data_IF_163643291266
#
_entry.id   IF_163643291266
#
_cell.length_a   1.000
_cell.length_b   1.000
_cell.length_c   1.000
_cell.angle_alpha   90.00
_cell.angle_beta   90.00
_cell.angle_gamma   90.00
#
_symmetry.space_group_name_H-M   'P 1'
#
loop_
_entity.id
_entity.type
_entity.pdbx_description
1 polymer ?
#
# COMPACT_ATOMS: atom_id res chain seq x y z
N UNK A 1 -10.73 4.40 -22.72
CA UNK A 1 -10.04 3.67 -21.36
C UNK A 1 -10.30 4.85 -20.52
N UNK A 2 -10.23 4.51 -19.17
CA UNK A 2 -10.92 4.82 -17.70
C UNK A 2 -10.76 6.86 -17.92
N UNK A 3 -9.20 6.62 -18.37
CA UNK A 3 -9.09 8.08 -18.07
C UNK A 3 -9.82 9.35 -18.89
N UNK A 4 -10.46 8.91 -19.66
CA UNK A 4 -11.49 9.09 -21.06
C UNK A 4 -12.76 9.37 -20.33
N UNK A 5 -12.99 7.92 -19.70
CA UNK A 5 -14.24 8.61 -18.57
C UNK A 5 -14.21 9.47 -17.65
N UNK A 6 -13.12 9.65 -17.31
CA UNK A 6 -13.22 10.83 -16.28
C UNK A 6 -13.28 11.91 -16.65
N UNK A 7 -12.84 11.98 -17.93
CA UNK A 7 -13.00 13.89 -18.20
C UNK A 7 -14.91 14.04 -18.92
N UNK A 8 -14.71 12.71 -19.77
CA UNK A 8 -16.13 13.00 -21.24
C UNK A 8 -17.39 12.63 -20.13
N UNK A 9 -17.35 11.91 -19.48
CA UNK A 9 -18.33 10.85 -18.70
C UNK A 9 -18.08 11.14 -17.23
N UNK A 10 -18.00 12.23 -16.98
CA UNK A 10 -17.97 12.32 -15.08
C UNK A 10 -18.67 12.16 -13.74
N UNK A 11 -20.26 12.75 -14.72
CA UNK A 11 -21.48 12.63 -13.95
C UNK A 11 -21.50 10.90 -13.94
N UNK A 12 -21.82 10.05 -14.64
CA UNK A 12 -21.90 9.05 -15.24
C UNK A 12 -21.01 7.71 -14.28
N UNK A 13 -19.69 8.05 -14.27
CA UNK A 13 -18.80 7.79 -13.67
C UNK A 13 -18.99 7.76 -12.22
N UNK A 14 -19.54 9.41 -11.81
CA UNK A 14 -20.17 9.12 -10.15
C UNK A 14 -21.18 8.27 -10.02
N UNK A 15 -22.29 8.67 -10.77
CA UNK A 15 -23.05 7.66 -10.73
C UNK A 15 -23.22 6.10 -10.35
N UNK A 16 -22.33 5.90 -11.19
CA UNK A 16 -21.87 4.20 -11.22
C UNK A 16 -20.89 3.72 -10.04
N UNK A 17 -20.45 4.69 -9.58
CA UNK A 17 -19.61 4.47 -8.20
C UNK A 17 -20.52 4.93 -7.09
N UNK A 18 -21.49 5.45 -7.06
CA UNK A 18 -22.24 5.30 -6.07
C UNK A 18 -23.14 4.20 -6.14
N UNK A 19 -23.38 3.94 -6.80
CA UNK A 19 -23.81 2.93 -6.48
C UNK A 19 -23.12 1.34 -6.20
N UNK A 20 -21.52 1.06 -6.85
CA UNK A 20 -20.99 0.34 -6.61
C UNK A 20 -20.68 0.51 -4.63
N UNK A 21 -20.05 1.63 -4.51
CA UNK A 21 -19.70 1.92 -3.09
C UNK A 21 -20.50 1.89 -2.26
N UNK A 22 -22.07 1.56 -2.33
CA UNK A 22 -23.20 1.74 -1.47
C UNK A 22 -23.41 0.03 -1.21
N UNK A 23 -23.04 -0.61 -2.59
CA UNK A 23 -23.37 -2.38 -1.99
C UNK A 23 -22.04 -2.60 -1.82
N UNK A 24 -20.88 -2.08 -2.00
CA UNK A 24 -19.55 -2.81 -1.11
C UNK A 24 -19.98 -2.51 0.09
N UNK A 25 -20.22 -1.38 0.85
CA UNK A 25 -20.64 -0.97 1.82
C UNK A 25 -21.47 -2.30 3.08
N UNK A 26 -22.37 -2.05 2.09
CA UNK A 26 -23.44 -3.03 2.66
C UNK A 26 -23.31 -4.44 2.90
N UNK A 27 -21.60 -5.24 2.05
CA UNK A 27 -21.53 -6.10 2.14
C UNK A 27 -20.18 -6.12 3.03
N UNK A 28 -19.96 -5.09 3.29
CA UNK A 28 -18.78 -4.99 4.24
C UNK A 28 -19.31 -4.91 5.50
N UNK A 29 -20.45 -4.52 5.60
CA UNK A 29 -21.43 -4.30 6.98
C UNK A 29 -21.74 -5.13 7.59
N UNK A 30 -22.46 -6.36 6.62
CA UNK A 30 -23.03 -7.72 6.93
C UNK A 30 -21.97 -8.84 7.01
N UNK A 31 -20.70 -8.58 6.22
CA UNK A 31 -19.34 -9.00 7.34
C UNK A 31 -18.88 -9.21 8.08
N UNK A 32 -18.79 -7.87 9.29
CA UNK A 32 -18.48 -7.59 9.98
C UNK A 32 -19.66 -8.26 11.36
N UNK A 33 -21.39 -8.07 10.84
CA UNK A 33 -22.06 -8.64 11.60
C UNK A 33 -22.07 -10.08 11.41
N UNK A 34 -21.55 -10.63 10.80
CA UNK A 34 -21.51 -12.32 11.12
C UNK A 34 -20.05 -12.75 11.49
N UNK A 35 -19.17 -11.53 12.20
CA UNK A 35 -17.99 -12.07 12.99
C UNK A 35 -17.12 -12.34 11.75
N UNK A 36 -16.91 -11.89 10.70
CA UNK A 36 -15.53 -11.55 9.47
C UNK A 36 -14.77 -10.25 10.44
N UNK A 37 -13.75 -10.98 11.13
CA UNK A 37 -12.48 -10.34 11.88
C UNK A 37 -11.24 -10.40 11.12
N UNK A 38 -10.35 -9.39 11.17
CA UNK A 38 -9.13 -8.88 10.28
C UNK A 38 -9.12 -7.69 9.69
N UNK A 39 -7.79 -7.35 8.63
CA UNK A 39 -7.98 -6.18 7.86
C UNK A 39 -8.96 -6.83 6.32
N UNK A 40 -9.75 -5.37 6.62
CA UNK A 40 -10.36 -5.51 4.79
C UNK A 40 -9.47 -4.62 4.09
N UNK A 41 -9.30 -5.57 2.94
CA UNK A 41 -8.30 -5.33 2.00
C UNK A 41 -8.60 -5.14 0.50
N UNK A 42 -8.18 -3.89 -0.06
CA UNK A 42 -8.79 -3.64 -1.53
C UNK A 42 -7.29 -2.89 -2.19
N UNK A 43 -7.19 -3.45 -3.22
CA UNK A 43 -6.16 -2.52 -4.56
C UNK A 43 -6.99 -1.57 -5.26
N UNK A 44 -5.96 -0.67 -6.33
CA UNK A 44 -6.63 -0.41 -7.28
C UNK A 44 -6.68 1.07 -7.45
N UNK A 45 -6.09 2.02 -6.18
CA UNK A 45 -6.23 3.23 -5.64
C UNK A 45 -4.81 4.06 -7.18
N UNK A 46 -4.07 3.04 -7.42
CA UNK A 46 -3.06 3.53 -8.47
C UNK A 46 -3.53 4.26 -9.76
N UNK A 47 -4.64 3.70 -9.72
CA UNK A 47 -5.21 4.21 -11.64
C UNK A 47 -5.66 5.52 -11.54
N UNK A 48 -5.93 6.13 -10.22
CA UNK A 48 -6.54 7.63 -9.39
C UNK A 48 -5.68 8.51 -9.19
N UNK A 49 -4.03 8.01 -9.33
CA UNK A 49 -3.16 8.93 -9.21
C UNK A 49 -2.33 9.08 -10.20
N UNK A 50 -1.21 10.41 -10.17
CA UNK A 50 -0.28 10.63 -11.39
C UNK A 50 0.11 9.06 -11.81
N UNK A 51 0.60 9.31 -12.87
CA UNK A 51 0.50 9.86 -14.13
C UNK A 51 -0.74 9.30 -15.04
N UNK A 52 -0.91 8.41 -14.34
CA UNK A 52 -2.75 8.53 -15.13
C UNK A 52 -3.67 9.46 -15.22
N UNK A 53 -4.41 9.95 -13.77
CA UNK A 53 -5.05 11.34 -13.62
C UNK A 53 -4.75 11.49 -12.24
N UNK A 54 -5.19 12.95 -12.16
CA UNK A 54 -4.91 13.95 -11.19
C UNK A 54 -5.29 14.01 -9.74
N UNK A 55 -4.84 14.71 -8.92
CA UNK A 55 -5.69 14.65 -7.59
C UNK A 55 -6.95 15.01 -7.33
N UNK A 56 -7.51 15.50 -8.17
CA UNK A 56 -8.86 15.88 -8.12
C UNK A 56 -9.22 14.67 -8.54
N UNK A 57 -9.18 13.92 -8.94
CA UNK A 57 -9.42 12.44 -9.43
C UNK A 57 -9.81 11.62 -8.70
N UNK A 58 -8.44 11.74 -7.68
CA UNK A 58 -8.48 10.99 -6.30
C UNK A 58 -9.64 10.67 -4.73
N UNK A 59 -9.89 12.77 -5.38
CA UNK A 59 -10.59 13.37 -4.67
C UNK A 59 -12.20 12.80 -4.42
N UNK A 60 -12.25 12.91 -6.17
CA UNK A 60 -13.64 12.53 -6.77
C UNK A 60 -14.40 11.14 -6.32
N UNK A 61 -12.74 10.05 -6.61
CA UNK A 61 -13.57 9.03 -7.44
C UNK A 61 -12.44 8.05 -6.35
N UNK A 62 -12.00 8.52 -5.35
CA UNK A 62 -11.51 7.20 -4.18
C UNK A 62 -11.81 7.72 -3.00
N UNK A 63 -11.29 9.34 -2.57
CA UNK A 63 -11.10 9.56 -1.19
C UNK A 63 -13.10 9.74 -0.81
N UNK A 64 -14.25 10.02 -1.49
CA UNK A 64 -15.47 10.26 -1.47
C UNK A 64 -15.98 9.09 -1.40
N UNK A 65 -15.63 8.37 -1.97
CA UNK A 65 -16.17 6.87 -1.60
C UNK A 65 -15.25 5.82 -1.06
N UNK A 66 -14.50 5.51 -0.84
CA UNK A 66 -13.30 4.79 0.32
C UNK A 66 -13.62 5.23 2.05
N UNK A 67 -13.56 6.71 1.90
CA UNK A 67 -13.96 7.02 3.32
C UNK A 67 -14.78 6.93 4.16
N UNK A 68 -16.17 6.81 3.69
CA UNK A 68 -17.30 6.34 4.16
C UNK A 68 -17.11 4.65 4.40
N UNK A 69 -16.47 4.21 3.23
CA UNK A 69 -16.32 2.51 3.44
C UNK A 69 -14.99 2.16 4.76
N UNK A 70 -14.13 2.81 4.85
CA UNK A 70 -13.27 2.64 5.73
C UNK A 70 -14.07 3.02 7.09
N UNK A 71 -14.67 3.83 7.39
CA UNK A 71 -15.46 4.26 8.84
C UNK A 71 -16.59 3.69 9.32
N UNK A 72 -16.74 2.71 8.05
CA UNK A 72 -18.16 1.43 8.43
C UNK A 72 -17.34 0.13 8.59
N UNK A 73 -16.28 -0.27 8.42
CA UNK A 73 -15.19 -1.12 8.77
C UNK A 73 -14.64 -0.76 10.44
N UNK A 74 -14.39 0.66 10.76
CA UNK A 74 -13.90 1.10 11.55
C UNK A 74 -15.12 0.85 13.13
N UNK A 75 -16.01 1.04 12.57
CA UNK A 75 -17.25 0.51 13.41
C UNK A 75 -17.78 -0.82 13.40
N UNK A 76 -17.05 -1.62 12.75
CA UNK A 76 -17.28 -2.89 13.54
C UNK A 76 -16.16 -3.39 14.15
N UNK A 77 -15.05 -2.66 14.16
CA UNK A 77 -13.77 -2.67 15.18
C UNK A 77 -12.63 -3.56 14.60
N UNK A 78 -12.84 -3.42 13.26
CA UNK A 78 -11.62 -4.16 12.39
C UNK A 78 -10.61 -2.61 11.44
N UNK A 79 -10.00 -2.99 10.46
CA UNK A 79 -9.03 -2.43 9.91
C UNK A 79 -8.93 -2.27 8.58
N UNK A 80 -8.14 -1.23 7.78
CA UNK A 80 -8.36 -0.83 6.21
C UNK A 80 -6.77 -1.18 5.85
N UNK A 81 -6.66 -2.27 4.93
CA UNK A 81 -5.24 -2.24 4.26
C UNK A 81 -5.61 -1.82 2.56
N UNK A 82 -4.98 -1.13 2.02
CA UNK A 82 -4.78 -0.38 1.25
C UNK A 82 -3.95 -0.93 0.15
N UNK A 83 -3.35 -1.44 -1.09
CA UNK A 83 -2.58 -1.63 -2.34
C UNK A 83 -2.81 -0.52 -3.13
N UNK A 84 -1.56 -0.11 -3.06
CA UNK A 84 -1.37 1.07 -4.11
C UNK A 84 -0.13 1.54 -4.45
N UNK A 85 0.10 1.03 -5.71
CA UNK A 85 1.47 0.85 -6.72
C UNK A 85 2.04 2.60 -6.77
N UNK A 86 3.23 2.87 -6.94
CA UNK A 86 3.34 4.34 -7.62
C UNK A 86 3.78 5.50 -6.87
N UNK A 87 3.31 6.77 -7.40
CA UNK A 87 4.32 7.85 -6.52
C UNK A 87 2.68 8.19 -5.72
N UNK A 88 2.66 8.00 -4.40
CA UNK A 88 1.98 8.33 -3.20
C UNK A 88 2.60 8.96 -2.23
N UNK A 89 3.54 9.76 -2.13
CA UNK A 89 4.28 10.64 -1.32
C UNK A 89 3.45 11.03 -1.15
N UNK A 90 2.41 12.72 -2.17
CA UNK A 90 1.61 13.31 -2.03
C UNK A 90 0.31 13.15 -1.87
N UNK A 91 -0.16 11.59 -1.65
CA UNK A 91 -1.42 11.21 -1.16
C UNK A 91 -1.25 10.53 0.30
N UNK A 92 -0.34 10.75 0.90
CA UNK A 92 -0.03 9.80 2.49
C UNK A 92 -0.71 10.70 3.37
N UNK A 93 -1.07 12.29 3.77
CA UNK A 93 -2.25 12.64 4.01
C UNK A 93 -3.44 12.53 3.92
N UNK A 94 -4.33 12.04 2.46
CA UNK A 94 -5.56 11.68 2.18
C UNK A 94 -5.88 10.39 2.51
N UNK A 95 -5.11 9.08 2.45
CA UNK A 95 -4.73 7.89 3.32
C UNK A 95 -5.21 8.19 4.55
N UNK A 96 -4.32 8.94 5.63
CA UNK A 96 -4.76 9.10 6.17
C UNK A 96 -6.13 9.56 7.14
N UNK A 97 -6.27 10.89 6.40
CA UNK A 97 -7.71 11.05 6.48
C UNK A 97 -9.07 10.33 5.90
N UNK A 98 -8.52 9.43 5.16
CA UNK A 98 -9.42 8.59 4.85
C UNK A 98 -9.62 7.07 5.85
N UNK A 99 -8.84 7.09 6.60
CA UNK A 99 -8.81 6.23 7.68
C UNK A 99 -8.50 4.96 7.10
N UNK A 100 -6.90 4.94 5.78
CA UNK A 100 -6.53 3.96 6.04
C UNK A 100 -5.63 3.50 7.32
N UNK A 101 -5.49 2.13 7.78
CA UNK A 101 -4.41 1.98 8.91
C UNK A 101 -3.08 1.50 8.44
N UNK A 102 -3.29 0.59 7.11
CA UNK A 102 -1.83 0.47 6.48
C UNK A 102 -1.76 0.53 5.13
N UNK A 103 -0.69 1.16 4.54
CA UNK A 103 -0.45 1.41 3.46
C UNK A 103 0.20 0.72 2.66
N UNK A 104 0.31 0.01 1.53
CA UNK A 104 1.24 -0.96 0.87
C UNK A 104 1.29 -0.81 -0.98
N UNK A 105 2.03 -1.22 -1.27
CA UNK A 105 3.80 -1.16 -0.91
C UNK A 105 4.18 0.29 -1.22
N UNK A 106 5.01 0.73 -0.60
CA UNK A 106 5.98 2.41 -0.32
C UNK A 106 7.10 1.87 -1.02
N UNK A 107 6.47 2.22 -2.50
CA UNK A 107 7.16 1.77 -3.61
C UNK A 107 8.51 3.36 -3.38
N UNK A 108 10.37 3.01 -3.50
CA UNK A 108 10.72 3.89 -3.85
C UNK A 108 11.55 4.45 -5.44
N UNK A 109 11.95 5.48 -5.26
CA UNK A 109 12.37 5.90 -6.51
C UNK A 109 12.72 4.96 -7.75
N UNK A 110 12.24 5.04 -8.70
CA UNK A 110 11.80 4.59 -10.05
C UNK A 110 10.28 4.00 -10.37
N UNK A 111 10.23 3.48 -9.63
CA UNK A 111 8.60 2.72 -9.51
C UNK A 111 7.72 4.03 -8.35
N UNK A 112 7.81 4.38 -7.74
CA UNK A 112 7.36 4.79 -6.78
C UNK A 112 8.13 6.02 -6.25
N UNK A 113 7.66 7.24 -5.16
CA UNK A 113 8.39 8.10 -4.77
C UNK A 113 8.58 8.20 -2.92
N UNK A 114 9.06 7.16 -2.84
CA UNK A 114 8.79 7.11 -1.32
C UNK A 114 10.45 7.47 -0.98
N UNK A 115 10.61 8.24 -0.08
CA UNK A 115 11.85 8.29 1.32
C UNK A 115 11.53 7.36 2.19
N UNK A 116 11.69 6.24 2.68
CA UNK A 116 11.05 5.74 3.74
C UNK A 116 11.39 6.82 5.28
N UNK A 117 12.64 7.20 5.39
CA UNK A 117 12.80 8.16 6.72
C UNK A 117 12.09 9.25 6.43
N UNK A 118 11.85 10.34 5.73
CA UNK A 118 10.73 11.23 5.29
C UNK A 118 9.50 11.18 5.35
N UNK A 119 9.19 9.74 4.58
CA UNK A 119 7.57 9.37 5.16
C UNK A 119 7.34 8.79 6.72
N UNK A 120 7.98 8.66 7.35
CA UNK A 120 7.86 7.88 8.69
C UNK A 120 8.12 9.05 9.67
N UNK A 121 8.84 10.38 9.26
CA UNK A 121 9.09 11.97 9.72
C UNK A 121 7.46 12.78 9.30
N UNK A 122 6.99 12.13 8.54
CA UNK A 122 5.82 12.74 8.12
C UNK A 122 4.76 12.57 8.40
N UNK A 123 4.50 10.93 8.39
CA UNK A 123 3.12 10.62 8.89
C UNK A 123 3.29 10.30 10.63
N UNK A 124 4.30 10.46 11.09
CA UNK A 124 4.19 10.46 12.76
C UNK A 124 3.67 9.12 13.70
N UNK A 125 3.30 7.99 12.80
CA UNK A 125 3.02 6.68 13.38
C UNK A 125 1.25 6.59 12.98
N UNK A 126 0.91 7.66 12.89
CA UNK A 126 -0.74 7.97 12.02
C UNK A 126 -1.19 6.75 11.10
N UNK A 127 0.01 6.20 10.18
CA UNK A 127 -0.65 5.17 9.17
C UNK A 127 0.17 3.70 9.42
N UNK A 128 -0.30 2.96 9.09
CA UNK A 128 1.11 1.67 9.12
C UNK A 128 1.68 1.66 7.70
N UNK A 129 2.84 1.42 8.09
CA UNK A 129 3.96 1.09 6.86
C UNK A 129 4.51 0.04 5.72
N UNK A 130 3.65 0.10 4.81
CA UNK A 130 4.35 -1.70 4.50
C UNK A 130 5.47 -1.76 3.12
N UNK A 131 6.39 -1.78 3.03
CA UNK A 131 7.60 -1.42 1.71
C UNK A 131 8.60 -1.92 2.70
N UNK A 132 9.88 -1.57 1.88
CA UNK A 132 9.76 -0.55 0.59
C UNK A 132 11.16 -1.01 -0.28
N UNK A 133 10.86 -2.70 -0.66
CA UNK A 133 12.16 -3.42 -0.76
C UNK A 133 11.14 -3.42 -2.51
N UNK A 134 11.74 -3.19 -3.22
CA UNK A 134 11.87 -3.43 -5.41
C UNK A 134 11.92 -4.65 -5.02
N UNK A 135 10.91 -5.44 -6.35
CA UNK A 135 11.25 -6.99 -6.03
C UNK A 135 12.10 -6.95 -7.37
N UNK A 136 12.53 -6.40 -8.15
CA UNK A 136 13.09 -6.02 -9.08
C UNK A 136 15.07 -6.57 -7.90
N UNK A 137 14.43 -5.91 -7.17
CA UNK A 137 16.29 -5.82 -6.15
C UNK A 137 16.71 -7.42 -5.84
N UNK A 138 15.45 -7.79 -5.24
CA UNK A 138 15.18 -9.41 -5.03
C UNK A 138 15.85 -10.02 -5.93
N UNK A 139 15.17 -9.44 -7.71
CA UNK A 139 15.72 -10.71 -8.28
C UNK A 139 17.25 -10.67 -8.88
N UNK A 140 17.38 -9.34 -8.83
CA UNK A 140 18.80 -9.07 -9.54
C UNK A 140 20.14 -8.56 -9.10
N UNK A 141 19.97 -8.16 -7.77
CA UNK A 141 20.67 -7.14 -6.42
C UNK A 141 21.68 -8.39 -6.48
N UNK A 142 22.97 -7.93 -5.99
CA UNK A 142 24.30 -8.60 -5.24
C UNK A 142 24.19 -9.19 -3.34
N UNK A 143 24.14 -9.87 -2.97
CA UNK A 143 23.54 -10.03 -2.07
C UNK A 143 24.03 -8.83 -0.81
N UNK A 144 25.01 -7.93 -0.68
CA UNK A 144 25.76 -7.10 -0.24
C UNK A 144 24.47 -5.93 -0.48
N UNK A 145 24.33 -5.52 -1.55
CA UNK A 145 23.09 -4.61 -2.08
C UNK A 145 21.67 -4.74 -1.41
N UNK A 146 21.34 -5.94 -1.31
CA UNK A 146 20.02 -6.53 -0.88
C UNK A 146 20.16 -5.95 0.43
N UNK A 147 21.56 -6.75 1.48
CA UNK A 147 21.70 -6.30 2.46
C UNK A 147 21.92 -5.13 2.99
N UNK A 148 22.33 -4.21 2.45
CA UNK A 148 22.18 -2.51 2.74
C UNK A 148 21.23 -1.66 2.38
N UNK A 149 20.10 -2.71 1.62
CA UNK A 149 18.31 -2.05 1.28
C UNK A 149 17.72 -2.17 2.48
N UNK A 150 17.83 -3.64 2.68
CA UNK A 150 16.94 -3.95 3.91
C UNK A 150 16.99 -3.20 5.01
N UNK A 151 18.81 -2.72 5.53
CA UNK A 151 19.13 -2.66 6.69
C UNK A 151 18.58 -0.88 6.78
N UNK A 152 18.77 -0.19 5.75
CA UNK A 152 18.06 1.37 5.51
C UNK A 152 16.80 1.42 5.62
N UNK A 153 15.86 -0.11 5.29
CA UNK A 153 14.58 0.54 5.11
C UNK A 153 14.14 -0.10 6.26
N UNK A 154 14.83 -0.85 6.98
CA UNK A 154 14.20 -1.70 8.45
C UNK A 154 14.45 -0.46 9.87
N UNK A 155 16.06 0.48 9.20
CA UNK A 155 16.10 1.25 10.84
C UNK A 155 15.33 2.46 10.33
N UNK A 156 14.91 2.67 8.89
CA UNK A 156 14.04 4.02 8.72
C UNK A 156 12.49 3.63 9.32
N UNK A 157 12.04 2.82 8.81
CA UNK A 157 10.52 2.26 8.95
C UNK A 157 10.47 1.85 10.82
N UNK A 158 11.59 1.28 11.06
CA UNK A 158 11.12 0.60 12.62
C UNK A 158 10.71 2.13 13.52
N UNK A 159 11.07 2.97 13.19
CA UNK A 159 11.16 4.53 13.79
C UNK A 159 9.68 5.05 13.88
N UNK A 160 8.84 4.27 12.69
CA UNK A 160 7.40 5.12 12.77
C UNK A 160 6.40 3.84 13.99
N UNK A 161 7.41 2.89 14.75
CA UNK A 161 6.45 1.96 15.73
C UNK A 161 5.39 1.00 15.00
N UNK A 162 5.44 1.30 13.57
CA UNK A 162 3.99 0.43 12.64
C UNK A 162 4.40 0.22 11.42
N UNK A 163 5.73 -0.67 11.39
CA UNK A 163 6.53 -0.64 10.22
C UNK A 163 6.37 -2.42 9.74
N UNK A 164 5.89 -2.60 8.39
CA UNK A 164 6.10 -4.17 8.14
C UNK A 164 7.01 -4.23 7.13
N UNK A 165 8.13 -4.69 7.08
CA UNK A 165 8.91 -5.13 6.08
C UNK A 165 8.23 -5.71 4.52
N UNK A 166 8.33 -5.03 3.60
CA UNK A 166 8.06 -6.09 2.65
C UNK A 166 8.10 -5.31 0.92
N UNK A 167 8.28 -6.46 0.19
CA UNK A 167 8.29 -6.30 -1.13
C UNK A 167 7.20 -5.29 -1.59
N UNK A 168 7.87 -4.99 -3.16
CA UNK A 168 7.16 -4.00 -3.74
C UNK A 168 5.96 -5.01 -4.16
N UNK A 169 6.25 -5.99 -4.92
CA UNK A 169 5.74 -7.28 -5.50
C UNK A 169 6.07 -8.61 -5.05
N UNK A 170 5.18 -9.63 -5.40
CA UNK A 170 5.61 -11.05 -5.64
C UNK A 170 6.08 -11.86 -6.85
N UNK A 171 6.95 -12.62 -7.22
CA UNK A 171 6.98 -13.56 -8.36
C UNK A 171 6.03 -13.68 -8.90
N UNK A 172 5.68 -13.05 -10.10
CA UNK A 172 4.64 -13.56 -11.31
C UNK A 172 4.39 -14.20 -12.44
N UNK A 173 6.04 -14.68 -12.23
CA UNK A 173 6.07 -15.14 -14.10
C UNK A 173 6.32 -16.80 -13.74
N UNK A 174 6.25 -17.41 -14.68
CA UNK A 174 6.25 -19.02 -14.72
C UNK A 174 7.03 -19.42 -16.10
N UNK A 175 8.09 -20.34 -15.99
CA UNK A 175 8.30 -21.30 -15.04
C UNK A 175 8.87 -21.14 -13.67
N UNK A 176 9.21 -21.08 -12.65
CA UNK A 176 9.40 -20.40 -11.64
C UNK A 176 11.06 -19.97 -11.49
N UNK A 177 11.18 -19.21 -10.70
CA UNK A 177 12.13 -18.09 -10.65
C UNK A 177 13.65 -19.02 -10.34
N UNK A 178 14.87 -17.73 -10.50
CA UNK A 178 16.12 -18.21 -10.93
C UNK A 178 16.67 -18.57 -9.48
N UNK A 179 17.99 -19.65 -9.55
CA UNK A 179 18.28 -19.57 -8.36
C UNK A 179 18.60 -18.37 -7.49
N UNK A 180 19.02 -17.41 -8.30
CA UNK A 180 19.35 -16.09 -7.13
C UNK A 180 18.19 -15.65 -6.89
N UNK A 181 16.70 -15.32 -7.54
CA UNK A 181 15.65 -14.85 -6.73
C UNK A 181 15.43 -15.95 -5.51
N UNK A 182 15.61 -17.16 -5.57
CA UNK A 182 15.30 -18.08 -4.17
C UNK A 182 16.50 -17.36 -3.15
N UNK A 183 17.46 -17.48 -3.40
CA UNK A 183 18.80 -17.15 -3.08
C UNK A 183 18.98 -15.92 -2.08
N UNK A 184 18.28 -14.93 -2.95
CA UNK A 184 18.05 -13.52 -2.16
C UNK A 184 16.90 -13.33 -1.53
N UNK A 185 15.45 -14.27 -1.79
CA UNK A 185 14.11 -14.16 -0.89
C UNK A 185 14.62 -14.82 0.21
N UNK A 186 15.77 -15.96 0.39
CA UNK A 186 16.06 -16.35 1.62
C UNK A 186 16.60 -15.27 2.14
N UNK A 187 17.74 -14.73 1.87
CA UNK A 187 18.47 -13.91 2.57
C UNK A 187 17.74 -12.24 2.99
N UNK A 188 16.44 -12.34 2.04
CA UNK A 188 15.90 -10.55 2.21
C UNK A 188 14.97 -11.69 3.63
N UNK A 189 14.54 -12.95 3.76
CA UNK A 189 13.91 -13.30 5.22
C UNK A 189 14.42 -13.45 6.29
N UNK A 190 15.60 -14.01 5.88
CA UNK A 190 16.69 -14.30 7.28
C UNK A 190 16.83 -13.00 8.03
N UNK A 191 17.92 -12.32 6.93
CA UNK A 191 18.71 -10.73 7.44
C UNK A 191 17.41 -9.72 7.80
N UNK A 192 16.49 -9.95 7.20
CA UNK A 192 14.92 -8.78 7.53
C UNK A 192 14.55 -9.08 8.91
N UNK A 193 14.60 -10.34 9.16
CA UNK A 193 13.83 -10.74 10.62
C UNK A 193 15.16 -10.16 11.47
N UNK A 194 16.58 -10.36 11.20
CA UNK A 194 18.00 -9.98 12.29
C UNK A 194 18.09 -8.94 12.46
N UNK A 195 17.18 -8.01 11.36
CA UNK A 195 17.15 -6.27 11.69
C UNK A 195 16.28 -5.69 12.18
N UNK A 196 15.25 -6.39 12.08
CA UNK A 196 14.00 -5.94 12.96
C UNK A 196 14.38 -6.32 14.05
N UNK A 197 14.41 -7.52 14.79
CA UNK A 197 14.89 -8.15 15.84
C UNK A 197 15.74 -6.95 16.49
N UNK A 198 17.23 -6.34 15.99
CA UNK A 198 17.98 -5.57 16.31
C UNK A 198 17.34 -4.22 16.69
N UNK A 199 15.98 -3.60 15.58
CA UNK A 199 15.35 -2.58 16.27
C UNK A 199 14.59 -2.34 17.11
N UNK A 200 14.36 -4.06 17.85
CA UNK A 200 13.20 -3.83 19.20
C UNK A 200 14.01 -4.32 20.20
N UNK A 201 14.96 -3.81 20.26
CA UNK A 201 16.22 -3.89 21.65
C UNK A 201 17.02 -2.47 22.17
#
# INVERSE_FOLDING_TARGET
TLALFTVDCRDEMTAVLEVFSARIREHARAALQNGVAGPFAWVGPEVYIPPLLSPRDFEDFVFRFDAPLCADIHSGGSYVWVHCHGKVASFLERYIAMGVDILNPLEPPKNGDIDMAQTVERVGGRIGLEGNIEIQEILQAGPERLMELIETCVQAGSRSGRFLLCPSAGYMEYPFPTAQYIDNLLLYLRFGLECVERCRT
#
